data_IF_489475251368
#
_entry.id   IF_489475251368
#
_cell.length_a   1.000
_cell.length_b   1.000
_cell.length_c   1.000
_cell.angle_alpha   90.00
_cell.angle_beta   90.00
_cell.angle_gamma   90.00
#
_symmetry.space_group_name_H-M   'P 1'
#
loop_
_entity.id
_entity.type
_entity.pdbx_description
1 polymer ?
#
# COMPACT_ATOMS: atom_id res chain seq x y z
N UNK A 1 4.11 -6.81 -15.84
CA UNK A 1 4.23 -6.28 -14.41
C UNK A 1 4.45 -7.86 -13.49
N UNK A 2 5.32 -7.19 -12.26
CA UNK A 2 5.81 -8.28 -11.43
C UNK A 2 4.54 -9.23 -11.31
N UNK A 3 3.81 -8.59 -10.28
CA UNK A 3 2.79 -9.58 -9.82
C UNK A 3 2.26 -9.92 -10.90
N UNK A 4 1.49 -9.90 -11.79
CA UNK A 4 0.65 -10.79 -12.94
C UNK A 4 1.40 -11.85 -13.22
N UNK A 5 2.67 -11.88 -12.97
CA UNK A 5 3.08 -13.32 -13.46
C UNK A 5 3.24 -14.51 -12.31
N UNK A 6 2.94 -13.53 -11.01
CA UNK A 6 3.53 -14.84 -9.82
C UNK A 6 1.61 -14.01 -8.90
N UNK A 7 0.61 -14.61 -8.97
CA UNK A 7 -0.34 -13.88 -8.26
C UNK A 7 -0.49 -14.14 -6.66
N UNK A 8 -0.43 -13.70 -5.90
CA UNK A 8 -0.59 -13.96 -4.88
C UNK A 8 -1.86 -14.00 -4.18
N UNK A 9 -2.39 -15.34 -3.76
CA UNK A 9 -3.59 -16.08 -3.83
C UNK A 9 -4.39 -15.50 -3.27
N UNK A 10 -4.13 -15.52 -1.83
CA UNK A 10 -4.54 -15.63 -0.38
C UNK A 10 -3.73 -14.85 0.55
N UNK A 11 -4.39 -14.47 1.63
CA UNK A 11 -3.48 -13.98 2.63
C UNK A 11 -3.20 -14.88 3.79
N UNK A 12 -2.00 -15.04 3.76
CA UNK A 12 -1.28 -16.24 4.55
C UNK A 12 -1.49 -16.15 6.01
N UNK A 13 -1.96 -17.28 6.68
CA UNK A 13 -1.96 -17.44 7.59
C UNK A 13 -0.86 -17.57 8.72
N UNK A 14 -0.92 -16.99 10.07
CA UNK A 14 0.39 -16.68 10.64
C UNK A 14 1.25 -18.11 10.95
N UNK A 15 0.70 -19.26 10.81
CA UNK A 15 0.98 -20.59 10.78
C UNK A 15 1.23 -21.56 9.04
N UNK A 16 1.12 -20.69 8.55
CA UNK A 16 1.77 -21.13 6.80
C UNK A 16 2.70 -20.07 6.95
N UNK A 17 3.41 -19.33 7.24
CA UNK A 17 4.21 -18.26 7.14
C UNK A 17 5.94 -19.17 6.38
N UNK A 18 5.78 -19.96 7.39
CA UNK A 18 7.50 -20.81 6.94
C UNK A 18 6.97 -21.75 5.99
N UNK A 19 5.98 -22.25 5.62
CA UNK A 19 5.64 -22.93 4.45
C UNK A 19 5.68 -22.23 3.09
N UNK A 20 5.10 -20.80 3.38
CA UNK A 20 4.97 -19.89 2.00
C UNK A 20 6.62 -19.93 1.84
N UNK A 21 7.20 -19.23 3.05
CA UNK A 21 8.33 -18.90 2.59
C UNK A 21 9.47 -19.86 1.56
N UNK A 22 9.33 -21.08 2.47
CA UNK A 22 9.41 -22.44 1.43
C UNK A 22 9.33 -22.69 0.17
N UNK A 23 7.85 -21.72 -0.27
CA UNK A 23 7.15 -22.32 -1.99
C UNK A 23 7.60 -21.02 -2.34
N UNK A 24 7.78 -19.78 -2.45
CA UNK A 24 8.73 -19.34 -2.68
C UNK A 24 10.29 -18.85 -3.30
N UNK A 25 10.51 -20.27 -2.60
CA UNK A 25 11.60 -20.63 -2.97
C UNK A 25 11.88 -21.06 -4.60
N UNK A 26 10.62 -21.74 -5.35
CA UNK A 26 10.77 -22.02 -6.43
C UNK A 26 10.29 -21.05 -7.67
N UNK A 27 10.52 -19.95 -7.29
CA UNK A 27 10.21 -18.79 -8.44
C UNK A 27 11.05 -18.03 -8.85
N UNK A 28 12.36 -17.84 -7.55
CA UNK A 28 13.60 -17.80 -8.23
C UNK A 28 14.67 -17.85 -7.05
N UNK A 29 16.24 -17.64 -7.64
CA UNK A 29 17.13 -17.31 -6.84
C UNK A 29 17.27 -16.59 -5.23
N UNK A 30 17.02 -15.64 -5.67
CA UNK A 30 16.46 -14.25 -4.16
C UNK A 30 15.96 -15.24 -3.33
N UNK A 31 14.46 -15.84 -3.73
CA UNK A 31 13.62 -16.48 -2.92
C UNK A 31 14.40 -17.83 -1.71
N UNK A 32 15.11 -18.41 -2.01
CA UNK A 32 16.26 -19.44 -1.70
C UNK A 32 17.15 -18.60 -0.85
N UNK A 33 17.43 -18.11 -1.06
CA UNK A 33 18.42 -16.97 -0.22
C UNK A 33 17.60 -16.28 0.70
N UNK A 34 16.66 -16.07 0.87
CA UNK A 34 16.12 -15.65 1.62
C UNK A 34 15.27 -16.36 3.16
N UNK A 35 15.27 -17.49 2.32
CA UNK A 35 14.50 -19.29 2.85
C UNK A 35 15.40 -19.58 3.87
N UNK A 36 16.88 -19.19 2.94
CA UNK A 36 18.24 -19.60 4.05
C UNK A 36 18.22 -18.86 5.16
N UNK A 37 17.91 -17.69 5.46
CA UNK A 37 18.33 -16.48 6.38
C UNK A 37 17.46 -16.34 6.84
N UNK A 38 15.98 -16.82 6.67
CA UNK A 38 14.38 -16.58 7.65
C UNK A 38 14.48 -15.99 9.07
N UNK A 39 15.40 -16.84 9.53
CA UNK A 39 15.41 -16.17 11.37
C UNK A 39 15.81 -15.21 11.38
N UNK A 40 16.95 -14.77 10.71
CA UNK A 40 17.22 -13.35 11.10
C UNK A 40 16.57 -12.35 10.81
N UNK A 41 14.94 -12.33 10.22
CA UNK A 41 13.78 -11.65 10.25
C UNK A 41 13.09 -11.70 10.72
N UNK A 42 12.52 -10.37 11.45
CA UNK A 42 11.52 -10.29 12.08
C UNK A 42 10.51 -10.93 11.72
N UNK A 43 8.99 -11.02 12.63
CA UNK A 43 7.81 -11.78 12.18
C UNK A 43 7.17 -10.98 11.08
N UNK A 44 7.46 -9.30 11.46
CA UNK A 44 6.69 -8.90 10.71
C UNK A 44 7.41 -8.78 8.60
N UNK A 45 8.71 -8.97 9.06
CA UNK A 45 9.00 -9.02 7.22
C UNK A 45 8.80 -10.66 6.93
N UNK A 46 8.95 -11.38 7.63
CA UNK A 46 8.55 -13.16 7.63
C UNK A 46 7.36 -12.44 6.56
N UNK A 47 6.46 -12.25 6.66
CA UNK A 47 4.61 -11.59 6.66
C UNK A 47 4.61 -11.46 5.60
N UNK A 48 5.25 -10.22 5.90
CA UNK A 48 5.43 -9.50 4.43
C UNK A 48 5.57 -10.43 3.20
N UNK A 49 6.77 -10.63 3.12
CA UNK A 49 7.53 -11.78 2.21
C UNK A 49 6.53 -12.99 2.35
N UNK A 50 6.30 -13.94 2.86
CA UNK A 50 5.02 -15.06 3.03
C UNK A 50 3.70 -14.69 2.08
N UNK A 51 3.15 -13.34 2.41
CA UNK A 51 2.51 -12.99 1.50
C UNK A 51 2.47 -12.04 0.04
N UNK A 52 3.27 -11.60 -0.13
CA UNK A 52 3.71 -11.46 -1.15
C UNK A 52 5.56 -11.23 -1.54
N UNK A 53 6.11 -12.64 -2.17
CA UNK A 53 7.03 -12.42 -3.06
C UNK A 53 7.44 -11.23 -3.85
N UNK A 54 6.96 -10.34 -4.11
CA UNK A 54 7.21 -9.36 -4.67
C UNK A 54 8.19 -8.74 -3.88
N UNK A 55 7.72 -8.49 -2.53
CA UNK A 55 8.59 -7.25 -1.80
C UNK A 55 10.17 -8.41 -1.34
N UNK A 56 10.54 -9.48 -2.24
CA UNK A 56 12.16 -9.26 -2.46
C UNK A 56 13.22 -8.51 -2.07
N UNK A 57 13.02 -7.97 -3.01
CA UNK A 57 14.61 -6.55 -2.98
C UNK A 57 14.42 -6.25 -1.49
N UNK A 58 13.37 -5.42 -0.87
CA UNK A 58 13.34 -5.28 0.43
C UNK A 58 13.63 -5.84 1.25
N UNK A 59 13.36 -7.15 1.75
CA UNK A 59 13.94 -8.28 2.67
C UNK A 59 15.18 -8.53 1.99
N UNK A 60 15.87 -8.75 0.96
CA UNK A 60 17.24 -8.72 0.48
C UNK A 60 18.17 -7.53 1.54
N UNK A 61 17.84 -6.54 1.16
CA UNK A 61 18.41 -5.32 1.63
C UNK A 61 18.37 -5.19 3.06
N UNK A 62 17.09 -5.56 3.90
CA UNK A 62 17.05 -5.97 5.38
C UNK A 62 17.87 -6.73 5.64
N UNK A 63 18.06 -8.38 5.36
CA UNK A 63 18.74 -8.71 5.35
C UNK A 63 20.51 -8.55 5.19
N UNK A 64 20.64 -8.11 4.37
CA UNK A 64 21.72 -7.14 4.15
C UNK A 64 22.80 -5.66 5.01
N UNK A 65 21.58 -5.22 6.21
CA UNK A 65 22.08 -4.28 6.27
C UNK A 65 22.21 -3.30 5.46
N UNK A 66 21.32 -3.07 4.51
CA UNK A 66 21.19 -1.86 3.38
C UNK A 66 20.10 -0.88 3.72
N UNK A 67 19.67 -0.61 5.43
CA UNK A 67 18.49 -0.31 5.18
C UNK A 67 18.85 1.84 5.28
N UNK A 68 20.08 1.75 5.35
CA UNK A 68 20.29 3.44 5.50
C UNK A 68 20.85 3.69 4.33
N UNK A 69 20.93 2.66 3.12
CA UNK A 69 21.55 3.47 2.19
C UNK A 69 20.28 4.29 1.25
N UNK A 70 21.19 5.34 0.45
CA UNK A 70 20.05 5.38 -0.65
C UNK A 70 20.08 4.97 -1.66
N UNK A 71 18.98 5.17 -2.29
CA UNK A 71 18.54 4.32 -3.48
C UNK A 71 17.96 5.19 -4.46
N UNK A 72 18.44 5.02 -5.69
CA UNK A 72 17.70 5.92 -7.01
C UNK A 72 16.55 5.20 -7.26
N UNK A 73 16.52 4.16 -7.13
CA UNK A 73 15.92 3.19 -8.00
C UNK A 73 14.87 2.32 -6.79
N UNK A 74 13.83 1.97 -7.09
CA UNK A 74 12.84 1.36 -6.27
C UNK A 74 11.82 0.13 -7.11
N UNK A 75 11.14 -0.21 -6.27
CA UNK A 75 10.03 -1.35 -6.51
C UNK A 75 9.47 -0.73 -7.63
N UNK A 76 8.49 0.84 -7.59
CA UNK A 76 7.14 0.92 -8.46
C UNK A 76 7.13 0.94 -9.22
N UNK A 77 6.05 0.69 -9.73
CA UNK A 77 6.03 0.65 -11.08
C UNK A 77 5.32 1.12 -12.11
N UNK A 78 5.51 1.97 -13.29
CA UNK A 78 4.38 3.19 -14.18
C UNK A 78 3.52 1.98 -14.67
N UNK A 79 1.81 2.51 -14.41
CA UNK A 79 0.49 2.02 -14.89
C UNK A 79 0.12 3.06 -15.50
N UNK A 80 0.44 3.80 -15.74
CA UNK A 80 -0.01 5.15 -16.56
C UNK A 80 -1.24 5.47 -16.27
N UNK A 81 -1.89 5.57 -14.90
CA UNK A 81 -3.12 6.22 -14.56
C UNK A 81 -2.59 7.41 -13.77
N UNK A 82 -3.90 7.73 -14.10
CA UNK A 82 -3.85 9.87 -13.33
C UNK A 82 -3.24 9.58 -11.93
N UNK A 83 -3.55 9.04 -11.15
CA UNK A 83 -3.17 8.56 -9.71
C UNK A 83 -1.42 7.88 -9.96
N UNK A 84 -1.06 8.02 -9.51
CA UNK A 84 0.63 7.17 -9.48
C UNK A 84 0.91 6.68 -9.07
N UNK A 85 1.33 5.02 -8.68
CA UNK A 85 0.89 3.98 -8.16
C UNK A 85 2.31 3.77 -7.33
N UNK A 86 2.40 3.73 -6.10
CA UNK A 86 3.57 3.60 -5.47
C UNK A 86 3.44 2.41 -4.32
N UNK A 87 4.26 1.37 -4.11
CA UNK A 87 4.50 0.85 -3.10
C UNK A 87 4.82 1.19 -1.69
N UNK A 88 4.53 0.61 -0.87
CA UNK A 88 4.70 0.71 0.27
C UNK A 88 6.28 0.47 0.57
N UNK A 89 7.04 -0.50 0.36
CA UNK A 89 7.72 -1.42 0.15
C UNK A 89 8.73 -1.21 -0.76
N UNK A 90 9.06 -0.44 -1.41
CA UNK A 90 9.91 0.44 -2.50
C UNK A 90 11.18 1.49 -1.26
N UNK A 91 12.39 0.69 -1.90
CA UNK A 91 13.08 0.91 -1.15
C UNK A 91 13.74 2.35 -0.99
N UNK A 92 13.30 3.05 -1.83
CA UNK A 92 13.61 4.33 -1.73
C UNK A 92 13.05 5.25 -0.34
N UNK A 93 11.76 4.42 0.35
CA UNK A 93 11.34 5.10 1.65
C UNK A 93 10.75 3.67 2.76
N UNK A 94 11.08 2.30 2.01
CA UNK A 94 10.68 1.33 2.78
C UNK A 94 10.78 1.27 4.05
N UNK A 95 12.38 1.59 4.00
CA UNK A 95 13.40 1.71 5.55
C UNK A 95 13.29 3.06 6.58
N UNK A 96 12.49 3.94 5.98
CA UNK A 96 12.43 4.93 6.70
C UNK A 96 11.47 4.75 7.86
N UNK A 97 12.04 5.20 9.40
CA UNK A 97 10.98 5.19 10.17
C UNK A 97 9.51 5.56 10.37
N UNK A 98 8.68 4.87 10.99
CA UNK A 98 7.27 5.14 10.81
C UNK A 98 6.87 4.45 12.49
N UNK A 99 7.05 5.91 12.95
CA UNK A 99 6.42 4.88 14.56
C UNK A 99 8.00 4.01 15.07
N UNK A 100 7.43 2.91 15.77
CA UNK A 100 8.26 1.75 16.36
C UNK A 100 8.18 0.73 15.02
N UNK A 101 7.89 1.13 13.64
CA UNK A 101 7.93 0.10 12.42
C UNK A 101 9.10 0.73 11.66
N UNK A 102 8.25 1.03 10.26
CA UNK A 102 9.04 1.33 8.81
C UNK A 102 7.94 1.19 8.13
N UNK A 103 8.03 2.35 6.86
CA UNK A 103 7.29 2.74 5.73
C UNK A 103 6.72 1.07 5.07
N UNK A 104 7.53 0.06 4.93
CA UNK A 104 7.33 -0.56 3.97
C UNK A 104 6.39 -2.05 4.97
N UNK A 105 5.93 -1.83 6.34
CA UNK A 105 5.64 -2.64 7.26
C UNK A 105 4.09 -1.68 7.23
N UNK A 106 4.30 -0.88 8.01
CA UNK A 106 3.13 0.44 8.33
C UNK A 106 2.92 1.32 7.46
N UNK A 107 3.20 1.65 6.56
CA UNK A 107 3.12 2.74 5.53
C UNK A 107 2.16 2.79 4.67
N UNK A 108 0.84 2.34 4.60
CA UNK A 108 -0.39 1.79 3.91
C UNK A 108 -0.52 3.75 3.67
N UNK A 109 -1.01 4.02 4.93
CA UNK A 109 -1.65 5.27 4.84
C UNK A 109 -1.38 6.43 4.18
N UNK A 110 0.52 6.93 4.45
CA UNK A 110 1.43 7.79 3.98
C UNK A 110 1.95 7.15 2.35
N UNK A 111 1.24 6.19 1.95
CA UNK A 111 1.63 6.00 0.38
C UNK A 111 0.67 5.86 -0.28
N UNK A 112 -1.11 5.76 0.64
CA UNK A 112 -1.89 5.90 -0.26
C UNK A 112 -2.09 7.22 -0.11
N UNK A 113 -1.86 8.43 0.07
CA UNK A 113 -2.02 9.40 0.58
C UNK A 113 -1.04 10.83 -0.54
N UNK A 114 0.25 10.12 -0.79
CA UNK A 114 1.37 10.53 -1.26
C UNK A 114 0.36 10.40 -3.06
N UNK A 115 -0.06 8.80 -3.14
CA UNK A 115 -0.69 9.07 -4.69
C UNK A 115 -1.82 9.46 -4.74
N UNK A 116 -2.58 9.90 -3.77
CA UNK A 116 -3.32 10.92 -4.26
C UNK A 116 -2.95 12.57 -4.54
N UNK A 117 -1.82 12.83 -3.64
CA UNK A 117 -1.79 14.01 -3.67
C UNK A 117 -0.92 14.45 -5.00
N UNK A 118 -0.49 13.50 -5.21
CA UNK A 118 0.84 13.74 -6.63
C UNK A 118 -0.09 13.89 -7.66
N UNK A 119 -1.12 12.65 -7.99
CA UNK A 119 -2.22 12.60 -9.30
C UNK A 119 -3.06 14.06 -9.18
N UNK A 120 -3.68 14.24 -7.68
CA UNK A 120 -4.64 15.49 -8.27
C UNK A 120 -3.77 16.85 -8.07
N UNK A 121 -2.26 17.10 -7.74
CA UNK A 121 -1.65 18.42 -7.77
C UNK A 121 -0.52 18.61 -8.76
N UNK A 122 -0.55 16.93 -9.88
CA UNK A 122 0.39 16.55 -10.80
C UNK A 122 1.51 16.61 -10.24
N UNK A 123 1.99 16.72 -9.14
CA UNK A 123 3.32 16.80 -8.99
C UNK A 123 3.65 15.25 -8.23
N UNK A 124 4.95 14.82 -9.32
CA UNK A 124 5.45 13.86 -9.18
C UNK A 124 6.34 13.57 -7.35
N UNK A 125 6.97 14.68 -7.23
CA UNK A 125 7.68 15.19 -5.99
C UNK A 125 7.42 14.81 -5.01
N UNK A 126 6.09 14.56 -4.85
CA UNK A 126 5.25 13.99 -3.75
C UNK A 126 5.11 12.59 -3.28
N UNK A 127 6.14 12.18 -2.75
CA UNK A 127 6.39 10.25 -2.35
C UNK A 127 5.97 10.03 -1.12
N UNK A 128 5.80 8.95 -0.93
CA UNK A 128 6.10 8.40 0.31
C UNK A 128 6.90 8.84 1.38
N UNK A 129 8.05 9.01 1.37
CA UNK A 129 8.74 9.54 1.76
C UNK A 129 9.05 10.87 2.30
N UNK A 130 8.37 11.99 1.83
CA UNK A 130 7.41 13.15 3.02
C UNK A 130 6.47 13.14 3.36
N UNK A 131 5.58 12.31 2.98
CA UNK A 131 4.20 11.90 3.67
C UNK A 131 4.35 11.25 4.82
N UNK A 132 5.31 10.21 4.79
CA UNK A 132 5.19 9.06 6.17
C UNK A 132 5.97 10.10 7.05
N UNK A 133 7.57 11.12 6.81
CA UNK A 133 8.08 11.95 7.32
C UNK A 133 6.55 13.38 8.10
N UNK A 134 6.30 13.59 7.63
CA UNK A 134 5.16 14.49 7.86
C UNK A 134 3.79 13.81 9.04
N UNK A 135 3.56 12.81 8.67
CA UNK A 135 2.98 11.64 9.87
C UNK A 135 3.30 11.63 10.82
N UNK A 136 4.81 10.57 10.61
CA UNK A 136 5.69 11.03 11.91
C UNK A 136 5.76 11.81 12.88
N UNK A 137 6.52 13.09 12.21
CA UNK A 137 6.67 14.36 13.09
C UNK A 137 5.40 14.67 13.66
N UNK A 138 4.30 14.41 13.01
CA UNK A 138 3.01 14.83 13.60
C UNK A 138 1.85 14.20 14.65
N UNK A 139 2.71 12.85 14.85
CA UNK A 139 1.85 12.06 15.96
C UNK A 139 0.96 11.33 15.22
N UNK A 140 0.66 11.26 14.30
CA UNK A 140 -0.56 10.74 13.47
C UNK A 140 -0.55 8.94 12.95
N UNK A 141 1.02 8.51 13.36
CA UNK A 141 0.98 7.01 13.33
C UNK A 141 1.07 6.66 14.44
N UNK A 142 0.35 5.36 14.57
CA UNK A 142 -0.02 4.70 15.95
C UNK A 142 0.28 3.02 15.93
N UNK A 143 0.17 2.48 17.27
CA UNK A 143 0.41 0.80 17.09
C UNK A 143 -0.79 0.47 15.91
N UNK A 144 -1.74 0.94 16.04
CA UNK A 144 -2.70 0.29 15.29
C UNK A 144 -2.80 1.13 13.86
N UNK A 145 -1.54 1.39 13.48
CA UNK A 145 -1.52 2.35 11.72
C UNK A 145 -1.97 3.66 11.63
N UNK A 146 -1.76 4.24 10.76
CA UNK A 146 -2.11 5.50 10.36
C UNK A 146 -3.82 6.00 11.41
N UNK A 147 -3.47 7.10 12.15
CA UNK A 147 -4.91 8.03 12.53
C UNK A 147 -5.66 8.20 11.30
N UNK A 148 -7.24 7.71 11.02
CA UNK A 148 -8.22 8.86 10.29
C UNK A 148 -7.67 10.22 10.38
N UNK A 149 -7.98 10.46 11.12
CA UNK A 149 -7.55 12.62 11.36
C UNK A 149 -6.40 13.29 10.56
N UNK A 150 -5.85 11.91 10.35
CA UNK A 150 -4.43 12.51 9.28
C UNK A 150 -5.05 12.62 7.70
N UNK A 151 -6.05 12.29 7.67
CA UNK A 151 -6.50 12.66 6.41
C UNK A 151 -6.77 14.26 6.08
N UNK A 152 -7.92 14.51 7.17
CA UNK A 152 -8.03 15.86 7.06
C UNK A 152 -7.24 16.78 7.22
N UNK A 153 -5.75 16.37 8.71
CA UNK A 153 -4.64 16.93 8.29
C UNK A 153 -3.79 17.22 7.11
N UNK A 154 -3.37 16.50 6.57
CA UNK A 154 -2.19 16.14 5.48
C UNK A 154 -3.45 17.35 4.01
N UNK A 155 -4.82 17.02 3.73
CA UNK A 155 -5.26 17.75 3.08
C UNK A 155 -5.58 19.18 3.09
N UNK A 156 -5.87 19.87 4.36
CA UNK A 156 -5.98 21.26 4.65
C UNK A 156 -4.05 21.24 4.26
N UNK A 157 -2.92 20.80 4.73
CA UNK A 157 -1.66 21.17 4.64
C UNK A 157 -1.47 21.65 3.10
N UNK A 158 -2.13 20.79 2.14
CA UNK A 158 -2.06 21.20 0.71
C UNK A 158 -3.18 21.26 -0.03
N UNK A 159 -3.67 22.60 0.90
CA UNK A 159 -5.30 23.19 0.63
C UNK A 159 -6.04 22.57 -0.24
N UNK A 160 -6.64 21.16 0.35
CA UNK A 160 -7.44 20.43 -0.26
C UNK A 160 -8.23 20.36 0.58
N UNK A 161 -9.55 19.81 0.52
CA UNK A 161 -10.79 19.49 1.19
C UNK A 161 -10.23 17.76 1.72
N UNK A 162 -10.69 17.42 2.57
CA UNK A 162 -11.14 16.19 3.04
C UNK A 162 -12.72 15.89 3.15
N UNK A 163 -13.36 15.17 2.58
CA UNK A 163 -14.57 14.70 3.55
C UNK A 163 -15.16 13.18 3.31
N UNK A 164 -15.27 13.18 4.50
CA UNK A 164 -16.02 11.41 4.90
C UNK A 164 -17.08 11.44 4.31
N UNK A 165 -16.79 9.82 3.97
CA UNK A 165 -18.16 9.19 2.88
C UNK A 165 -19.28 8.11 3.30
N UNK A 166 -20.29 7.90 3.11
CA UNK A 166 -21.00 7.27 3.48
C UNK A 166 -20.77 5.70 2.24
N UNK A 167 -20.72 5.19 2.99
CA UNK A 167 -20.55 3.31 2.24
C UNK A 167 -21.93 3.23 1.24
N UNK A 168 -21.47 3.23 -0.01
CA UNK A 168 -22.69 2.99 -0.98
C UNK A 168 -21.86 3.44 -2.37
N UNK A 169 -22.64 2.20 -3.28
CA UNK A 169 -22.14 2.19 -4.73
C UNK A 169 -21.97 3.90 -5.37
N UNK A 170 -23.35 4.82 -4.87
CA UNK A 170 -23.19 5.79 -5.47
C UNK A 170 -22.00 7.01 -4.99
N UNK A 171 -22.14 7.11 -3.47
CA UNK A 171 -20.68 7.63 -3.29
C UNK A 171 -19.60 7.79 -3.36
N UNK A 172 -18.88 6.42 -3.89
CA UNK A 172 -18.34 5.92 -5.02
C UNK A 172 -17.57 6.42 -6.09
N UNK A 173 -18.93 6.20 -6.85
CA UNK A 173 -19.19 6.41 -8.48
C UNK A 173 -18.99 8.48 -8.52
N UNK A 174 -19.82 8.67 -7.58
CA UNK A 174 -19.60 10.64 -7.73
C UNK A 174 -18.51 10.91 -7.61
N UNK A 175 -17.45 10.65 -6.50
CA UNK A 175 -16.64 10.86 -6.48
C UNK A 175 -15.49 10.53 -7.70
N UNK A 176 -15.69 9.16 -7.83
CA UNK A 176 -14.81 8.73 -9.65
C UNK A 176 -14.87 9.74 -10.55
N UNK A 177 -16.19 9.99 -10.62
CA UNK A 177 -17.26 10.63 -11.70
C UNK A 177 -16.30 12.05 -12.01
N UNK A 178 -16.53 13.03 -10.32
CA UNK A 178 -15.53 14.24 -10.48
C UNK A 178 -13.86 14.17 -10.62
N UNK A 179 -13.24 12.90 -10.93
CA UNK A 179 -11.69 12.94 -11.29
C UNK A 179 -10.98 12.53 -10.07
N UNK A 180 -11.95 12.58 -8.74
CA UNK A 180 -11.35 12.47 -7.66
C UNK A 180 -10.56 10.99 -6.93
N UNK A 181 -10.05 10.78 -6.27
CA UNK A 181 -9.34 9.74 -5.68
C UNK A 181 -10.26 9.23 -4.49
N UNK A 182 -10.19 7.94 -3.99
CA UNK A 182 -11.48 7.97 -2.47
C UNK A 182 -10.11 6.86 -2.26
N UNK A 183 -9.82 7.64 -0.53
CA UNK A 183 -8.54 7.08 0.68
C UNK A 183 -9.92 6.31 1.23
N UNK A 184 -9.52 4.86 0.96
CA UNK A 184 -10.24 3.67 1.61
C UNK A 184 -9.78 2.42 2.85
N UNK A 185 -10.60 2.80 3.86
CA UNK A 185 -9.70 2.09 4.96
C UNK A 185 -10.48 0.38 4.90
N UNK A 186 -9.66 -0.53 4.95
CA UNK A 186 -10.92 -1.91 4.41
C UNK A 186 -10.10 -3.01 6.01
N UNK A 187 -10.89 -3.54 6.88
CA UNK A 187 -11.22 -4.49 7.77
C UNK A 187 -9.96 -5.85 7.37
N UNK A 188 -9.85 -6.21 8.42
CA UNK A 188 -9.12 -8.11 7.77
C UNK A 188 -10.16 -8.72 6.89
N UNK A 189 -9.54 -8.89 5.49
CA UNK A 189 -10.16 -9.79 4.79
C UNK A 189 -9.22 -9.99 3.24
N UNK A 190 -9.89 -9.56 2.43
CA UNK A 190 -8.96 -10.11 1.13
C UNK A 190 -7.77 -9.44 0.84
N UNK A 191 -7.91 -8.09 1.76
CA UNK A 191 -6.81 -6.94 0.84
C UNK A 191 -5.37 -7.15 2.58
N UNK A 192 -5.95 -7.81 3.56
CA UNK A 192 -5.46 -7.64 4.93
C UNK A 192 -6.00 -8.56 5.96
N UNK A 193 -4.70 -9.11 6.87
CA UNK A 193 -4.97 -9.69 7.68
C UNK A 193 -5.24 -8.98 9.24
N UNK A 194 -4.87 -7.76 9.73
CA UNK A 194 -4.57 -6.72 10.32
C UNK A 194 -5.86 -5.30 9.93
N UNK A 195 -5.28 -4.47 9.16
CA UNK A 195 -6.65 -3.41 8.79
C UNK A 195 -5.06 -2.61 7.56
N UNK A 196 -5.76 -2.19 6.39
CA UNK A 196 -5.16 -1.66 5.76
C UNK A 196 -5.76 -0.37 5.07
N UNK A 197 -5.06 -0.03 4.10
CA UNK A 197 -5.64 1.49 3.11
C UNK A 197 -4.78 1.16 2.32
N UNK A 198 -6.02 1.37 1.12
CA UNK A 198 -6.15 1.15 -0.57
C UNK A 198 -6.66 2.87 -0.84
N UNK A 199 -6.03 2.78 -2.25
CA UNK A 199 -7.07 4.22 -3.12
C UNK A 199 -7.81 3.49 -3.76
N UNK A 200 -8.91 3.91 -3.94
CA UNK A 200 -9.80 4.02 -5.46
C UNK A 200 -9.34 4.99 -6.25
N UNK A 201 -9.06 4.90 -7.90
CA UNK A 201 -8.62 5.93 -8.59
C UNK A 201 -9.34 5.89 -9.85
N UNK A 202 -10.46 4.75 -9.88
CA UNK A 202 -10.74 4.63 -11.44
C UNK A 202 -12.06 3.88 -11.54
N UNK A 203 -12.98 3.68 -12.48
CA UNK A 203 -13.75 2.87 -13.25
C UNK A 203 -13.15 2.22 -14.19
N UNK A 204 -13.52 0.95 -14.92
CA UNK A 204 -13.62 0.81 -15.74
C UNK A 204 -15.03 0.76 -16.56
N UNK A 205 -14.90 0.68 -17.94
CA UNK A 205 -16.29 0.41 -18.24
C UNK A 205 -17.55 -0.73 -18.07
N UNK A 206 -16.99 -1.51 -17.58
CA UNK A 206 -17.84 -2.29 -16.54
C UNK A 206 -18.84 -1.91 -15.57
N UNK A 207 -17.84 -1.22 -15.04
CA UNK A 207 -18.37 -0.27 -14.28
C UNK A 207 -17.84 -0.83 -12.40
N UNK A 208 -16.18 -1.88 -12.87
CA UNK A 208 -15.76 -2.35 -11.95
C UNK A 208 -14.59 -1.13 -11.50
N UNK A 209 -13.96 -0.95 -10.12
CA UNK A 209 -13.26 -0.18 -9.45
C UNK A 209 -11.56 -0.64 -9.89
N UNK A 210 -10.88 0.73 -10.27
CA UNK A 210 -9.52 0.41 -10.71
C UNK A 210 -8.88 0.72 -9.39
N UNK A 211 -8.04 0.10 -8.84
CA UNK A 211 -7.72 0.22 -7.60
C UNK A 211 -5.92 0.05 -7.45
N UNK A 212 -5.43 1.22 -6.61
CA UNK A 212 -3.93 0.94 -6.05
C UNK A 212 -3.56 0.96 -4.73
N UNK A 213 -3.51 -0.53 -4.70
CA UNK A 213 -2.94 -1.00 -3.40
C UNK A 213 -1.37 -0.98 -3.36
N UNK A 214 -1.15 -0.15 -2.50
CA UNK A 214 0.34 0.17 -1.54
C UNK A 214 1.25 -1.05 -1.66
N UNK A 215 0.62 -2.18 -0.98
CA UNK A 215 1.38 -3.07 -0.85
C UNK A 215 0.76 -4.40 -1.90
N UNK A 216 0.00 -4.54 -2.69
CA UNK A 216 0.10 -5.96 -4.10
C UNK A 216 0.13 -5.52 -5.37
N UNK A 217 1.10 -5.41 -6.10
CA UNK A 217 0.85 -5.58 -7.97
C UNK A 217 -0.70 -6.40 -8.07
N UNK A 218 -0.81 -7.51 -7.33
CA UNK A 218 -1.68 -8.57 -7.86
C UNK A 218 -2.98 -7.41 -7.25
N UNK A 219 -3.02 -7.35 -6.26
CA UNK A 219 -4.35 -6.63 -5.96
C UNK A 219 -4.89 -5.19 -7.04
N UNK A 220 -3.79 -4.31 -7.58
CA UNK A 220 -3.60 -3.15 -8.05
C UNK A 220 -4.00 -3.57 -9.91
N UNK A 221 -3.75 -4.74 -9.80
CA UNK A 221 -3.99 -4.80 -11.56
C UNK A 221 -5.17 -5.79 -11.72
N UNK A 222 -5.89 -6.02 -10.69
CA UNK A 222 -7.20 -6.77 -10.33
C UNK A 222 -8.24 -5.51 -10.81
N UNK A 223 -9.46 -5.66 -11.44
CA UNK A 223 -10.31 -4.27 -10.91
C UNK A 223 -11.62 -5.32 -9.90
N UNK A 224 -12.90 -4.51 -9.27
CA UNK A 224 -12.39 -5.27 -8.09
C UNK A 224 -14.89 -4.37 -8.37
N UNK A 225 -15.48 -5.37 -7.98
CA UNK A 225 -16.80 -4.94 -8.11
C UNK A 225 -16.98 -4.16 -7.09
N UNK A 226 -17.83 -3.90 -6.52
CA UNK A 226 -18.88 -3.01 -5.55
C UNK A 226 -18.82 -3.98 -4.14
N UNK A 227 -19.69 -5.27 -5.07
CA UNK A 227 -19.98 -6.03 -4.05
C UNK A 227 -18.95 -7.42 -3.45
N UNK A 228 -17.46 -6.89 -4.09
CA UNK A 228 -16.65 -7.69 -3.42
C UNK A 228 -15.54 -6.71 -2.69
N UNK A 229 -16.08 -5.18 -2.82
CA UNK A 229 -15.33 -3.76 -1.82
C UNK A 229 -16.31 -3.82 -0.44
N UNK A 230 -17.70 -3.85 -0.57
CA UNK A 230 -18.52 -3.27 0.39
C UNK A 230 -18.53 -4.00 1.69
N UNK A 231 -17.98 -5.41 1.64
CA UNK A 231 -18.15 -6.14 2.55
C UNK A 231 -16.32 -6.36 3.20
N UNK A 232 -15.51 -5.20 2.56
CA UNK A 232 -14.39 -4.91 3.06
C UNK A 232 -14.33 -3.55 3.66
N UNK A 233 -14.67 -2.42 3.58
CA UNK A 233 -14.86 -1.50 3.30
C UNK A 233 -14.86 -1.08 5.32
N UNK A 234 -14.21 -0.06 5.64
CA UNK A 234 -14.66 0.42 6.76
C UNK A 234 -15.18 1.92 6.88
N UNK A 235 -14.26 2.41 6.19
CA UNK A 235 -14.62 3.69 5.68
C UNK A 235 -13.91 4.71 4.70
N UNK A 236 -13.92 5.68 4.19
CA UNK A 236 -14.01 6.27 3.01
C UNK A 236 -13.27 7.82 2.97
N UNK A 237 -12.36 8.25 2.53
CA UNK A 237 -12.31 9.65 2.74
C UNK A 237 -12.39 10.23 0.72
N UNK A 238 -12.54 11.25 0.38
CA UNK A 238 -12.76 12.22 -0.55
C UNK A 238 -11.83 13.20 -0.47
N UNK A 239 -11.08 13.45 -1.39
CA UNK A 239 -9.40 14.74 -1.43
C UNK A 239 -10.49 15.52 -2.81
N UNK A 240 -10.97 16.72 -2.41
CA UNK A 240 -11.04 17.80 -3.44
C UNK A 240 -9.99 18.98 -3.55
N UNK A 241 -10.34 19.58 -4.39
CA UNK A 241 -9.88 21.13 -4.59
C UNK A 241 -11.08 21.95 -4.12
#
# INVERSE_FOLDING_TARGET
IRGAQHPTPFIVKSEDVDKNLFENTHYNLLGQLIYLQRDQLPDAEKKLYANNKDTKEYILGYLNGQQGTPFEYGETVELKRKYPYYVQWDRRWAYDALGRTNVAIGGCGPTVVAMALSGMLKDETITPKQISEIENANGYFTSLGTKWSFFDFIADKYNLKSVKLSLSKASIDEVIDRGNPVITSVHPGKFTTVGHIILIVGKNNSGNYIINDPNSYNRTLKTWSYDELKTEIIAMWEFSK
#
